data_IF_367109258968
#
_entry.id   IF_367109258968
#
_cell.length_a   1.000
_cell.length_b   1.000
_cell.length_c   1.000
_cell.angle_alpha   90.00
_cell.angle_beta   90.00
_cell.angle_gamma   90.00
#
_symmetry.space_group_name_H-M   'P 1'
#
loop_
_entity.id
_entity.type
_entity.pdbx_description
1 polymer ?
#
# COMPACT_ATOMS: atom_id res chain seq x y z
N UNK A 1 13.43 -3.51 -4.50
CA UNK A 1 14.58 -4.10 -4.70
C UNK A 1 14.69 -5.09 -5.80
N UNK A 2 15.82 -5.22 -7.29
CA UNK A 2 15.63 -5.50 -8.09
C UNK A 2 16.31 -7.16 -8.05
N UNK A 3 16.37 -7.56 -6.48
CA UNK A 3 17.01 -8.81 -6.16
C UNK A 3 16.64 -9.96 -6.69
N UNK A 4 14.98 -9.88 -6.29
CA UNK A 4 14.37 -10.93 -6.41
C UNK A 4 14.10 -11.71 -7.96
N UNK A 5 13.80 -10.73 -9.39
CA UNK A 5 13.53 -10.96 -10.39
C UNK A 5 14.16 -12.05 -10.91
N UNK A 6 15.20 -12.67 -10.61
CA UNK A 6 15.91 -13.55 -10.96
C UNK A 6 15.52 -15.22 -10.51
N UNK A 7 14.61 -14.72 -9.16
CA UNK A 7 14.37 -15.96 -8.63
C UNK A 7 12.83 -16.82 -8.78
N UNK A 8 13.50 -18.26 -8.74
CA UNK A 8 12.44 -19.06 -9.60
C UNK A 8 10.73 -18.65 -8.98
N UNK A 9 10.74 -18.56 -7.46
CA UNK A 9 9.40 -18.34 -6.93
C UNK A 9 8.96 -17.02 -7.29
N UNK A 10 9.48 -16.52 -7.70
CA UNK A 10 9.25 -14.86 -8.09
C UNK A 10 8.54 -15.20 -9.11
N UNK A 11 8.78 -15.86 -10.31
CA UNK A 11 8.47 -15.96 -11.66
C UNK A 11 6.99 -16.50 -11.70
N UNK A 12 6.86 -17.89 -10.74
CA UNK A 12 6.02 -18.36 -10.57
C UNK A 12 4.53 -17.46 -9.76
N UNK A 13 5.06 -16.90 -8.76
CA UNK A 13 4.20 -16.05 -8.46
C UNK A 13 3.52 -14.71 -9.47
N UNK A 14 4.34 -14.41 -10.26
CA UNK A 14 3.94 -13.70 -11.58
C UNK A 14 2.70 -14.36 -12.61
N UNK A 15 3.25 -15.52 -12.57
CA UNK A 15 2.27 -16.56 -13.72
C UNK A 15 1.35 -16.91 -13.42
N UNK A 16 0.88 -17.03 -11.13
CA UNK A 16 -0.22 -17.47 -11.09
C UNK A 16 -0.89 -15.86 -11.13
N UNK A 17 -0.66 -15.00 -10.67
CA UNK A 17 -1.37 -13.46 -10.56
C UNK A 17 -2.01 -13.42 -12.33
N UNK A 18 -1.27 -13.66 -13.35
CA UNK A 18 -1.34 -13.43 -14.46
C UNK A 18 -2.83 -14.26 -15.01
N UNK A 19 -2.75 -15.77 -14.14
CA UNK A 19 -3.70 -16.77 -14.32
C UNK A 19 -5.07 -15.95 -13.65
N UNK A 20 -5.14 -15.69 -12.59
CA UNK A 20 -6.13 -15.52 -11.46
C UNK A 20 -6.41 -14.09 -11.81
N UNK A 21 -5.59 -12.85 -11.85
CA UNK A 21 -6.23 -11.67 -12.45
C UNK A 21 -6.20 -11.13 -13.54
N UNK A 22 -7.21 -10.65 -14.29
CA UNK A 22 -7.23 -10.22 -15.40
C UNK A 22 -6.71 -8.82 -15.80
N UNK A 23 -7.24 -7.96 -14.70
CA UNK A 23 -6.31 -6.66 -14.61
C UNK A 23 -4.92 -6.76 -14.32
N UNK A 24 -4.35 -7.68 -13.42
CA UNK A 24 -2.90 -7.90 -13.63
C UNK A 24 -2.02 -8.05 -15.06
N UNK A 25 -3.06 -8.90 -15.55
CA UNK A 25 -2.53 -9.25 -17.41
C UNK A 25 -2.31 -8.18 -17.95
N UNK A 26 -3.46 -7.09 -17.82
CA UNK A 26 -3.06 -6.31 -18.01
C UNK A 26 -2.69 -4.91 -18.19
N UNK A 27 -1.95 -4.98 -16.79
CA UNK A 27 -1.12 -3.72 -16.21
C UNK A 27 0.24 -4.20 -16.33
N UNK A 28 0.80 -5.33 -15.99
CA UNK A 28 2.26 -6.32 -15.57
C UNK A 28 2.89 -5.37 -16.86
N UNK A 29 2.71 -5.85 -18.30
CA UNK A 29 3.57 -6.05 -18.85
C UNK A 29 3.80 -4.13 -19.21
N UNK A 30 3.08 -3.20 -18.69
CA UNK A 30 2.95 -2.09 -19.21
C UNK A 30 4.71 -1.64 -18.37
N UNK A 31 4.89 -2.02 -17.05
CA UNK A 31 5.79 -1.46 -16.15
C UNK A 31 5.79 0.04 -15.80
N UNK A 32 4.62 0.33 -15.71
CA UNK A 32 4.17 1.77 -15.42
C UNK A 32 4.21 2.06 -14.09
N UNK A 33 5.81 1.96 -13.64
CA UNK A 33 5.74 2.33 -12.03
C UNK A 33 6.82 3.87 -12.18
N UNK A 34 5.50 4.41 -11.85
CA UNK A 34 6.20 5.84 -11.06
C UNK A 34 7.10 5.60 -9.98
N UNK A 35 8.34 6.13 -9.41
CA UNK A 35 8.80 6.56 -8.62
C UNK A 35 7.71 7.36 -7.88
N UNK A 36 8.05 6.89 -6.44
CA UNK A 36 6.91 7.31 -5.30
C UNK A 36 7.82 8.12 -4.56
N UNK A 37 6.27 9.21 -5.19
CA UNK A 37 6.28 10.68 -4.12
C UNK A 37 5.33 10.90 -2.71
N UNK A 38 6.18 10.42 -1.91
CA UNK A 38 6.16 10.51 -0.34
C UNK A 38 5.88 11.99 -0.17
N UNK A 39 4.58 12.10 -0.26
CA UNK A 39 4.00 12.79 0.08
C UNK A 39 2.33 13.29 0.59
N UNK A 40 1.71 12.45 0.24
CA UNK A 40 0.09 12.16 0.01
C UNK A 40 -0.75 11.04 -0.23
N UNK A 41 -1.00 10.41 0.25
CA UNK A 41 -2.21 9.25 0.23
C UNK A 41 -3.67 9.29 0.49
N UNK A 42 -4.56 9.28 -0.27
CA UNK A 42 -5.62 9.41 -0.43
C UNK A 42 -6.10 7.81 -0.56
N UNK A 43 -7.25 7.41 0.36
CA UNK A 43 -7.93 6.31 0.22
C UNK A 43 -9.27 6.14 0.60
N UNK A 44 -9.76 5.01 -0.68
CA UNK A 44 -11.52 5.42 -0.26
C UNK A 44 -11.97 4.34 0.22
N UNK A 45 -11.96 4.54 1.51
CA UNK A 45 -12.83 3.64 2.52
C UNK A 45 -13.92 3.40 2.44
N UNK A 46 -14.66 1.98 2.64
CA UNK A 46 -15.82 1.76 1.81
C UNK A 46 -17.16 2.06 2.66
N UNK A 47 -16.78 2.53 4.29
CA UNK A 47 -17.89 2.73 5.30
C UNK A 47 -17.70 4.24 5.36
N UNK A 48 -16.45 4.85 5.46
CA UNK A 48 -16.11 6.31 5.92
C UNK A 48 -15.64 7.34 4.81
N UNK A 49 -15.52 6.42 3.97
CA UNK A 49 -15.15 7.34 2.60
C UNK A 49 -13.96 7.60 2.30
N UNK A 50 -13.81 8.86 1.85
CA UNK A 50 -11.95 9.15 1.69
C UNK A 50 -11.31 9.77 2.93
N UNK A 51 -9.97 8.77 3.19
CA UNK A 51 -9.46 9.41 4.07
C UNK A 51 -8.00 9.77 3.89
N UNK A 52 -7.21 10.61 4.08
CA UNK A 52 -6.48 11.36 3.76
C UNK A 52 -4.93 11.55 4.94
N UNK A 53 -4.14 10.81 4.16
CA UNK A 53 -2.68 10.85 4.96
C UNK A 53 -1.51 11.34 4.18
N UNK A 54 -0.73 11.99 5.11
CA UNK A 54 0.87 12.12 4.49
C UNK A 54 1.13 10.61 5.29
N UNK A 55 1.94 10.25 3.73
CA UNK A 55 2.10 8.77 3.89
C UNK A 55 4.42 8.74 4.15
N UNK A 56 4.73 8.22 4.57
CA UNK A 56 6.53 7.58 4.49
C UNK A 56 6.76 6.14 5.03
N UNK A 57 7.62 6.61 3.94
CA UNK A 57 8.44 5.04 3.99
C UNK A 57 9.38 4.90 4.55
N UNK A 58 9.94 4.32 5.41
CA UNK A 58 11.27 4.27 6.13
C UNK A 58 11.84 2.83 5.94
N UNK A 59 13.49 2.57 5.56
CA UNK A 59 13.61 1.38 5.09
C UNK A 59 14.52 1.02 6.34
N UNK A 60 14.56 -0.17 7.18
CA UNK A 60 15.88 -0.07 8.61
C UNK A 60 17.36 -0.64 7.13
N UNK A 61 17.88 0.31 7.66
CA UNK A 61 19.29 -0.39 7.24
C UNK A 61 19.99 -1.63 7.45
N UNK A 62 20.14 -1.74 8.31
CA UNK A 62 20.16 -3.47 8.76
C UNK A 62 19.39 -4.17 8.64
N UNK A 63 18.21 -3.93 8.08
CA UNK A 63 17.28 -5.05 7.36
C UNK A 63 16.49 -4.28 6.52
N UNK A 64 17.27 -4.70 5.19
CA UNK A 64 17.11 -3.83 3.34
C UNK A 64 15.44 -4.87 3.50
N UNK A 65 15.29 -5.67 3.65
CA UNK A 65 13.77 -6.19 3.29
C UNK A 65 12.58 -5.68 4.36
N UNK A 66 13.10 -5.38 5.52
CA UNK A 66 12.15 -4.21 6.55
C UNK A 66 11.79 -3.30 5.69
N UNK A 67 10.47 -2.67 5.58
CA UNK A 67 9.76 -1.53 5.31
C UNK A 67 9.06 -1.30 6.08
N UNK A 68 8.99 0.00 6.67
CA UNK A 68 8.00 0.70 7.57
C UNK A 68 6.95 2.00 6.85
N UNK A 69 5.63 1.81 7.00
CA UNK A 69 4.68 2.55 6.20
C UNK A 69 3.69 3.54 7.37
N UNK A 70 3.86 4.25 7.63
CA UNK A 70 3.45 5.59 8.79
C UNK A 70 2.49 6.39 7.33
N UNK A 71 1.31 5.91 8.06
CA UNK A 71 0.53 7.05 7.69
C UNK A 71 -0.32 8.01 8.82
N UNK A 72 0.03 8.91 8.41
CA UNK A 72 -0.74 10.01 9.50
C UNK A 72 -1.70 10.67 8.84
N UNK A 73 -2.78 10.87 9.61
CA UNK A 73 -3.67 11.34 9.21
C UNK A 73 -3.77 13.07 9.09
N UNK A 74 -4.00 13.61 7.92
CA UNK A 74 -3.36 14.95 7.12
C UNK A 74 -4.83 16.15 8.81
N UNK A 75 -3.81 17.03 9.01
CA UNK A 75 -4.55 18.00 10.50
C UNK A 75 -5.79 18.50 9.79
N UNK A 76 -5.89 18.75 8.44
CA UNK A 76 -6.75 19.50 7.61
C UNK A 76 -7.82 18.87 7.45
N UNK A 77 -7.68 17.49 7.62
CA UNK A 77 -9.32 16.46 7.31
C UNK A 77 -10.05 16.01 8.58
N UNK A 78 -10.89 15.38 8.44
CA UNK A 78 -11.66 14.88 9.27
C UNK A 78 -11.43 12.70 9.09
N UNK A 79 -9.94 12.73 8.30
CA UNK A 79 -9.59 11.68 8.87
C UNK A 79 -9.39 10.84 9.94
N UNK A 80 -9.00 11.91 11.11
CA UNK A 80 -8.52 11.72 12.50
C UNK A 80 -10.20 10.70 12.94
N UNK A 81 -11.15 11.52 12.88
CA UNK A 81 -12.53 11.07 13.83
C UNK A 81 -13.04 10.16 12.48
N UNK A 82 -12.53 9.94 11.62
CA UNK A 82 -12.90 8.76 10.89
C UNK A 82 -12.18 7.12 11.17
N UNK A 83 -10.92 7.93 11.63
CA UNK A 83 -10.06 6.61 12.15
C UNK A 83 -10.89 6.29 13.53
N UNK A 84 -11.38 7.10 14.27
CA UNK A 84 -11.60 6.53 15.54
C UNK A 84 -13.07 5.90 15.87
N UNK A 85 -14.16 6.30 14.55
CA UNK A 85 -15.09 5.58 14.65
C UNK A 85 -14.71 3.76 13.78
N UNK A 86 -13.53 4.40 13.01
CA UNK A 86 -12.95 2.69 12.67
C UNK A 86 -12.67 1.66 14.10
N UNK A 87 -12.07 2.63 14.97
CA UNK A 87 -11.30 1.73 15.64
C UNK A 87 -12.18 1.10 17.15
N UNK A 88 -12.98 2.11 17.77
CA UNK A 88 -14.23 1.74 18.67
C UNK A 88 -14.72 0.72 17.94
N UNK A 89 -15.06 0.14 16.80
CA UNK A 89 -15.71 -0.98 16.14
C UNK A 89 -14.79 -1.88 16.35
N UNK A 90 -13.49 -2.58 16.24
CA UNK A 90 -12.92 -3.05 16.20
C UNK A 90 -12.34 -3.73 17.59
N UNK A 91 -12.21 -2.77 18.00
CA UNK A 91 -12.17 -2.93 20.02
C UNK A 91 -13.34 -3.49 20.80
N UNK A 92 -14.38 -3.85 20.27
CA UNK A 92 -16.01 -4.62 20.87
C UNK A 92 -15.95 -5.86 20.76
N UNK A 93 -14.68 -6.49 21.25
CA UNK A 93 -14.38 -7.80 22.42
C UNK A 93 -15.19 -7.95 23.33
#
# INVERSE_FOLDING_TARGET
SAHCVHEEWFKRLIADLERVSPEFRAWWPRHDVSSRVDARKDIDHPRVGCLMFEHTTLQVPAMPDLKLMIYTPLPETDTMEKLQQLMDRVISI
#
